data_IF_875734487703
#
_entry.id   IF_875734487703
#
_cell.length_a   1.000
_cell.length_b   1.000
_cell.length_c   1.000
_cell.angle_alpha   90.00
_cell.angle_beta   90.00
_cell.angle_gamma   90.00
#
_symmetry.space_group_name_H-M   'P 1'
#
loop_
_entity.id
_entity.type
_entity.pdbx_description
1 polymer ?
#
# COMPACT_ATOMS: atom_id res chain seq x y z
N UNK A 1 -17.47 -7.58 6.43
CA UNK A 1 -16.57 -6.23 6.15
C UNK A 1 -15.06 -6.49 5.92
N UNK A 2 -14.68 -7.06 5.23
CA UNK A 2 -12.98 -7.95 5.30
C UNK A 2 -12.28 -6.12 6.09
N UNK A 3 -11.59 -6.32 6.88
CA UNK A 3 -11.31 -5.00 7.69
C UNK A 3 -9.30 -5.26 7.45
N UNK A 4 -9.45 -4.34 6.49
CA UNK A 4 -7.91 -4.27 5.66
C UNK A 4 -6.80 -3.59 6.54
N UNK A 5 -7.27 -3.60 7.73
CA UNK A 5 -5.88 -3.36 8.84
C UNK A 5 -4.81 -3.88 9.12
N UNK A 6 -5.67 -5.12 9.28
CA UNK A 6 -4.89 -6.64 9.62
C UNK A 6 -4.70 -7.45 8.28
N UNK A 7 -2.91 -7.61 8.29
CA UNK A 7 -2.47 -8.47 7.12
C UNK A 7 -2.86 -10.02 7.01
N UNK A 8 -3.65 -10.39 8.14
CA UNK A 8 -3.94 -11.61 8.72
C UNK A 8 -4.31 -12.78 7.14
N UNK A 9 -5.07 -12.13 6.41
CA UNK A 9 -5.31 -12.27 4.97
C UNK A 9 -4.37 -12.75 4.11
N UNK A 10 -3.24 -12.21 4.28
CA UNK A 10 -1.57 -12.52 3.28
C UNK A 10 -1.83 -13.97 3.10
N UNK A 11 -1.41 -14.37 3.94
CA UNK A 11 -1.22 -15.71 4.54
C UNK A 11 -1.88 -16.82 4.04
N UNK A 12 -3.04 -16.39 4.29
CA UNK A 12 -4.17 -17.68 3.38
C UNK A 12 -4.55 -17.37 1.84
N UNK A 13 -3.18 -16.54 1.50
CA UNK A 13 -3.50 -16.23 -0.31
C UNK A 13 -2.53 -17.14 -0.75
N UNK A 14 -2.31 -17.08 -2.04
CA UNK A 14 -1.15 -17.73 -2.78
C UNK A 14 0.66 -17.48 -2.36
N UNK A 15 0.92 -18.16 -3.05
CA UNK A 15 2.53 -17.77 -2.84
C UNK A 15 3.24 -16.27 -2.69
N UNK A 16 2.93 -15.54 -3.64
CA UNK A 16 3.30 -13.99 -3.88
C UNK A 16 3.14 -13.51 -2.36
N UNK A 17 1.33 -13.48 -2.06
CA UNK A 17 0.95 -13.47 -1.07
C UNK A 17 1.88 -13.45 0.46
N UNK A 18 2.27 -15.11 0.82
CA UNK A 18 2.77 -14.92 1.68
C UNK A 18 4.19 -14.28 1.73
N UNK A 19 5.27 -14.52 0.43
CA UNK A 19 6.23 -13.49 0.59
C UNK A 19 6.03 -12.36 0.76
N UNK A 20 4.89 -11.55 0.14
CA UNK A 20 4.30 -9.89 0.61
C UNK A 20 4.46 -9.54 1.86
N UNK A 21 3.81 -10.82 2.86
CA UNK A 21 3.17 -10.96 4.54
C UNK A 21 4.97 -10.90 4.75
N UNK A 22 5.74 -11.28 4.23
CA UNK A 22 7.14 -11.83 5.06
C UNK A 22 8.03 -10.51 4.68
N UNK A 23 7.79 -10.17 3.45
CA UNK A 23 8.55 -8.63 2.84
C UNK A 23 8.23 -7.33 3.93
N UNK A 24 6.86 -7.53 3.90
CA UNK A 24 6.55 -6.36 5.05
C UNK A 24 6.91 -6.79 6.89
N UNK A 25 6.67 -7.84 7.28
CA UNK A 25 7.44 -8.03 8.82
C UNK A 25 8.52 -7.75 8.69
N UNK A 26 9.61 -7.96 8.06
CA UNK A 26 10.78 -8.34 7.50
C UNK A 26 11.74 -7.27 7.62
N UNK A 27 10.77 -6.12 6.72
CA UNK A 27 11.27 -4.75 6.80
C UNK A 27 11.16 -3.87 7.91
N UNK A 28 9.88 -4.19 8.97
CA UNK A 28 9.74 -3.29 9.75
C UNK A 28 8.63 -2.56 9.33
N UNK A 29 8.45 -2.41 8.87
CA UNK A 29 7.66 -0.97 7.93
C UNK A 29 6.52 -0.49 8.56
N UNK A 30 5.49 -1.63 9.19
CA UNK A 30 4.34 -1.14 9.74
C UNK A 30 4.15 -0.66 11.33
N UNK A 31 5.64 -1.21 11.84
CA UNK A 31 6.32 -0.78 13.22
C UNK A 31 6.66 0.66 13.09
N UNK A 32 7.48 1.18 12.24
CA UNK A 32 8.31 2.24 11.99
C UNK A 32 7.18 3.32 11.25
N UNK A 33 6.24 2.84 10.85
CA UNK A 33 5.61 3.83 10.13
C UNK A 33 4.05 3.84 11.51
N UNK A 34 4.09 3.36 12.45
CA UNK A 34 2.75 3.09 13.72
C UNK A 34 1.96 4.21 13.94
N UNK A 35 3.10 5.98 13.53
CA UNK A 35 2.31 6.93 14.13
C UNK A 35 1.42 7.57 13.08
N UNK A 36 1.56 6.79 12.22
CA UNK A 36 1.11 7.71 10.40
C UNK A 36 -0.22 6.66 9.92
N UNK A 37 -0.55 5.76 11.08
CA UNK A 37 -1.62 4.81 10.30
C UNK A 37 -0.96 4.11 9.09
N UNK A 38 -0.09 3.21 9.13
CA UNK A 38 -0.03 2.48 8.35
C UNK A 38 -0.68 1.46 7.08
N UNK A 39 -1.22 1.36 5.77
CA UNK A 39 -2.32 -0.11 5.58
C UNK A 39 -1.88 -0.18 4.50
N UNK A 40 -1.45 -1.50 3.96
CA UNK A 40 -0.74 -2.33 2.81
C UNK A 40 -2.43 -1.86 1.78
N UNK A 41 -2.76 -1.18 0.58
CA UNK A 41 -3.37 -1.10 -0.24
C UNK A 41 -3.33 -1.50 -1.68
N UNK A 42 -3.85 -1.08 -2.71
CA UNK A 42 -3.33 -2.31 -4.17
C UNK A 42 -3.62 -3.36 -4.47
N UNK A 43 -3.12 -4.12 -4.99
CA UNK A 43 -2.79 -5.19 -5.67
C UNK A 43 -3.05 -6.17 -5.04
N UNK A 44 -2.18 -6.71 -4.14
CA UNK A 44 -1.36 -7.41 -3.14
C UNK A 44 -2.91 -7.55 -2.41
N UNK A 45 -3.17 -7.02 -1.61
CA UNK A 45 -4.75 -7.73 -0.65
C UNK A 45 -6.20 -8.17 -1.30
N UNK A 46 -6.01 -7.74 -2.82
CA UNK A 46 -7.25 -8.21 -3.51
C UNK A 46 -7.19 -9.23 -4.28
N UNK A 47 -5.73 -9.93 -4.52
CA UNK A 47 -5.37 -10.75 -5.55
C UNK A 47 -5.23 -10.77 -6.69
N UNK A 48 -5.11 -9.29 -7.17
CA UNK A 48 -4.99 -8.97 -8.76
C UNK A 48 -3.55 -8.90 -8.94
N UNK A 49 -2.38 -8.63 -8.52
CA UNK A 49 -1.45 -8.54 -8.67
C UNK A 49 -0.59 -9.11 -10.08
N UNK A 50 0.27 -8.44 -10.12
CA UNK A 50 1.77 -9.18 -11.76
C UNK A 50 2.60 -8.99 -10.52
N UNK A 51 3.31 -9.89 -11.47
CA UNK A 51 5.18 -10.28 -11.05
C UNK A 51 5.62 -8.47 -10.60
N UNK A 52 5.88 -7.59 -11.68
CA UNK A 52 6.16 -6.06 -11.15
C UNK A 52 5.63 -5.00 -10.16
N UNK A 53 4.16 -5.83 -9.64
CA UNK A 53 3.48 -5.24 -9.08
C UNK A 53 4.23 -4.81 -7.37
N UNK A 54 3.93 -3.36 -7.06
CA UNK A 54 4.86 -2.84 -6.10
C UNK A 54 3.90 -2.99 -5.04
N UNK A 55 4.15 -3.40 -3.99
CA UNK A 55 4.32 -2.92 -2.22
C UNK A 55 3.52 -1.80 -1.84
N UNK A 56 2.15 -1.44 -1.99
CA UNK A 56 1.63 -0.29 -1.76
C UNK A 56 1.72 0.18 -0.37
N UNK A 57 2.23 0.86 0.42
CA UNK A 57 1.42 1.97 1.94
C UNK A 57 1.20 3.14 1.61
N UNK A 58 -0.16 3.25 2.71
CA UNK A 58 -0.28 4.65 2.44
C UNK A 58 -0.22 5.00 3.80
N UNK A 59 -0.44 6.16 4.32
CA UNK A 59 -0.22 6.79 5.52
C UNK A 59 -0.84 7.96 5.84
N UNK A 60 -1.29 8.50 7.15
CA UNK A 60 -1.68 9.19 7.23
C UNK A 60 -0.97 10.42 8.07
N UNK A 61 -0.45 11.87 7.73
CA UNK A 61 0.43 12.39 8.57
C UNK A 61 -0.22 13.97 8.79
N UNK A 62 0.21 14.37 10.30
CA UNK A 62 -0.62 15.59 10.26
C UNK A 62 0.41 16.88 9.97
N UNK A 63 1.76 16.29 9.97
CA UNK A 63 3.07 17.53 9.76
C UNK A 63 4.29 16.69 8.58
N UNK A 64 4.06 17.10 7.56
CA UNK A 64 4.90 16.71 6.25
C UNK A 64 6.04 16.58 6.77
N UNK A 65 7.35 17.26 7.82
CA UNK A 65 8.53 17.07 8.20
C UNK A 65 8.62 16.38 9.12
N UNK A 66 7.96 16.24 9.85
CA UNK A 66 8.37 14.80 10.90
C UNK A 66 8.01 13.75 10.02
N UNK A 67 7.04 13.61 9.35
CA UNK A 67 6.44 12.12 8.56
C UNK A 67 8.06 11.62 7.94
N UNK A 68 8.69 13.01 6.68
CA UNK A 68 9.89 12.97 5.90
C UNK A 68 10.87 12.39 7.14
N UNK A 69 11.16 13.12 8.05
CA UNK A 69 12.06 12.72 8.58
C UNK A 69 12.32 11.36 9.49
N UNK A 70 10.95 10.86 9.94
CA UNK A 70 10.80 9.66 9.81
C UNK A 70 10.65 8.41 8.71
N UNK A 71 10.29 8.69 7.87
CA UNK A 71 10.53 7.92 6.31
C UNK A 71 11.76 8.05 6.18
N UNK A 72 13.04 9.19 6.15
CA UNK A 72 14.30 9.39 5.71
C UNK A 72 15.01 8.79 6.91
N UNK A 73 15.33 8.35 8.10
CA UNK A 73 15.44 7.93 8.95
C UNK A 73 16.07 6.67 9.20
N UNK A 74 14.58 5.99 8.62
CA UNK A 74 13.93 4.45 8.58
C UNK A 74 14.12 3.68 7.30
N UNK A 75 14.38 4.94 5.96
CA UNK A 75 14.24 3.62 5.29
C UNK A 75 15.35 4.29 3.69
N UNK A 76 16.53 5.45 4.36
CA UNK A 76 17.13 6.15 3.09
C UNK A 76 18.34 5.08 2.85
N UNK A 77 18.62 4.29 3.82
CA UNK A 77 19.52 3.45 3.53
C UNK A 77 19.44 1.75 2.77
N UNK A 78 18.46 1.95 2.22
CA UNK A 78 17.90 1.11 1.49
C UNK A 78 18.24 1.28 -0.29
N UNK A 79 18.32 0.12 -1.17
CA UNK A 79 18.78 0.40 -2.20
C UNK A 79 17.38 1.03 -3.04
N UNK A 80 17.55 2.12 -4.04
CA UNK A 80 16.51 2.35 -4.88
C UNK A 80 15.63 3.75 -3.65
N UNK A 81 16.53 4.10 -2.81
CA UNK A 81 15.73 4.71 -2.44
C UNK A 81 15.27 6.14 -2.94
N UNK A 82 14.14 6.89 -3.05
CA UNK A 82 13.68 7.99 -3.44
C UNK A 82 12.67 8.65 -2.65
N UNK A 83 12.68 10.36 -2.26
CA UNK A 83 12.15 10.29 -1.50
C UNK A 83 11.36 11.80 -2.08
N UNK A 84 9.99 12.82 -2.48
CA UNK A 84 9.46 13.63 -3.13
C UNK A 84 8.48 14.54 -2.89
N UNK A 85 8.07 15.27 -2.47
CA UNK A 85 6.89 15.96 -2.78
C UNK A 85 5.83 16.35 -3.35
N UNK A 86 5.43 16.18 -3.57
CA UNK A 86 3.74 16.80 -4.87
C UNK A 86 2.68 17.03 -4.66
N UNK A 87 2.13 17.93 -4.92
CA UNK A 87 0.16 18.31 -4.91
C UNK A 87 -0.73 16.97 -5.76
N UNK A 88 -1.07 16.12 -5.27
CA UNK A 88 -1.46 15.89 -5.29
C UNK A 88 -3.34 15.47 -5.56
N UNK A 89 -4.17 15.60 -6.76
CA UNK A 89 -5.53 16.40 -6.55
C UNK A 89 -5.68 17.52 -5.22
N UNK A 90 -4.82 18.66 -5.41
CA UNK A 90 -4.94 19.67 -4.67
C UNK A 90 -4.08 19.63 -3.41
N UNK A 91 -3.31 18.01 -2.55
CA UNK A 91 -3.08 17.99 -1.60
C UNK A 91 -1.73 17.59 -1.12
N UNK A 92 -1.05 17.89 -0.46
CA UNK A 92 0.58 18.06 -0.37
C UNK A 92 0.59 16.69 0.29
N UNK A 93 1.40 16.18 -0.60
CA UNK A 93 1.38 14.23 -0.83
C UNK A 93 3.01 14.49 -0.43
N UNK A 94 3.79 13.16 0.37
CA UNK A 94 5.25 12.72 0.34
C UNK A 94 4.95 11.25 -0.69
N UNK A 95 5.88 10.69 -1.11
CA UNK A 95 6.12 9.86 -1.93
C UNK A 95 7.47 9.14 -1.40
N UNK A 96 7.81 8.37 -0.71
CA UNK A 96 8.82 7.69 -1.02
C UNK A 96 8.90 6.19 -1.47
N UNK A 97 9.70 5.53 -2.16
CA UNK A 97 10.21 4.48 -2.51
C UNK A 97 11.52 3.45 -2.12
N UNK A 98 11.92 2.46 -2.50
CA UNK A 98 12.78 1.61 -2.43
C UNK A 98 12.61 0.69 -2.66
N UNK A 99 13.97 -0.34 -2.61
CA UNK A 99 13.85 -1.91 -2.61
C UNK A 99 14.25 -2.83 -1.52
N UNK A 100 13.20 -4.04 -1.18
CA UNK A 100 13.67 -4.55 0.23
C UNK A 100 12.91 -6.01 -0.09
N UNK A 101 14.32 -7.25 0.25
CA UNK A 101 13.87 -8.32 -0.21
C UNK A 101 13.13 -8.74 -1.86
N UNK A 102 13.74 -8.29 -2.96
CA UNK A 102 12.61 -8.44 -4.15
C UNK A 102 12.22 -7.42 -4.81
N UNK A 103 11.56 -7.46 -3.56
CA UNK A 103 10.12 -6.25 -3.87
C UNK A 103 10.41 -4.54 -3.95
N UNK A 104 9.46 -4.01 -4.77
CA UNK A 104 9.23 -2.51 -4.75
C UNK A 104 8.46 -2.27 -4.05
N UNK A 105 8.67 -1.21 -3.05
CA UNK A 105 7.49 -0.72 -2.06
C UNK A 105 7.54 0.86 -2.47
N UNK A 106 6.73 1.68 -2.12
CA UNK A 106 5.44 2.76 -2.15
C UNK A 106 5.41 2.70 -1.30
N UNK A 107 5.71 3.90 -0.25
CA UNK A 107 5.11 4.38 0.52
C UNK A 107 4.55 6.14 0.30
N UNK A 108 3.16 6.47 0.58
CA UNK A 108 2.42 7.47 0.48
C UNK A 108 2.15 7.60 1.44
N UNK A 109 1.95 9.29 1.10
CA UNK A 109 1.57 10.17 2.84
C UNK A 109 0.76 11.49 2.30
N UNK A 110 -0.35 11.71 3.07
CA UNK A 110 -1.18 12.85 2.95
C UNK A 110 -1.94 12.74 4.36
N UNK A 111 -2.21 14.27 4.42
CA UNK A 111 -2.97 14.46 5.65
C UNK A 111 -4.15 13.81 5.60
N UNK A 112 -4.97 12.99 4.85
CA UNK A 112 -6.16 13.21 4.74
C UNK A 112 -5.81 11.34 5.56
N UNK A 113 -7.04 11.33 6.09
CA UNK A 113 -7.42 9.94 6.61
C UNK A 113 -7.09 8.66 5.79
N UNK A 114 -6.32 7.66 5.80
CA UNK A 114 -6.45 6.39 5.14
C UNK A 114 -7.61 6.00 4.31
N UNK A 115 -8.74 5.89 4.94
CA UNK A 115 -9.70 5.33 4.10
C UNK A 115 -10.52 5.96 3.38
N UNK A 116 -10.21 7.54 3.64
CA UNK A 116 -10.07 8.65 2.72
C UNK A 116 -9.53 8.59 1.80
N UNK A 117 -8.36 8.33 1.94
CA UNK A 117 -7.39 8.38 0.44
C UNK A 117 -8.00 7.94 -0.88
N UNK A 118 -7.87 8.18 -1.83
CA UNK A 118 -7.97 7.53 -2.81
C UNK A 118 -7.65 6.08 -3.33
N UNK A 119 -6.60 5.65 -2.80
CA UNK A 119 -5.70 4.35 -2.79
C UNK A 119 -6.47 2.97 -2.39
N UNK A 120 -6.96 3.50 -0.90
CA UNK A 120 -7.62 2.67 -0.20
C UNK A 120 -9.72 2.77 -0.91
N UNK A 121 -9.71 3.63 -1.00
CA UNK A 121 -11.18 3.65 -1.65
C UNK A 121 -11.09 2.67 -2.71
N UNK A 122 -10.67 3.08 -3.65
CA UNK A 122 -10.16 2.64 -4.95
C UNK A 122 -10.15 0.63 -4.42
N UNK A 123 -9.04 0.21 -4.18
CA UNK A 123 -9.18 -1.14 -3.79
C UNK A 123 -10.26 -1.61 -3.19
N UNK A 124 -10.74 -0.64 -2.45
CA UNK A 124 -12.39 -1.48 -1.29
C UNK A 124 -13.31 -1.37 -2.18
N UNK A 125 -13.60 -0.66 -3.50
CA UNK A 125 -14.58 -0.68 -4.58
C UNK A 125 -13.45 -1.83 -5.67
N UNK A 126 -12.96 -2.16 -5.58
CA UNK A 126 -12.23 -3.09 -6.42
C UNK A 126 -12.04 -4.53 -6.06
N UNK A 127 -12.22 -4.69 -4.52
CA UNK A 127 -12.63 -5.78 -4.11
C UNK A 127 -14.22 -6.09 -4.10
N UNK A 128 -14.89 -5.30 -3.92
CA UNK A 128 -16.39 -5.32 -3.93
C UNK A 128 -16.91 -5.63 -5.66
N UNK A 129 -16.26 -5.16 -6.21
CA UNK A 129 -16.74 -5.38 -7.28
C UNK A 129 -16.31 -7.18 -7.60
N UNK A 130 -14.75 -7.61 -7.60
CA UNK A 130 -14.03 -8.85 -7.49
C UNK A 130 -15.23 -9.50 -6.80
N UNK A 131 -15.85 -9.92 -5.17
CA UNK A 131 -16.72 -10.47 -4.85
C UNK A 131 -18.06 -10.80 -5.45
N UNK A 132 -18.32 -9.37 -5.95
CA UNK A 132 -19.60 -9.61 -6.92
C UNK A 132 -19.95 -9.92 -7.38
N UNK A 133 -18.35 -9.96 -8.73
CA UNK A 133 -18.74 -10.68 -10.00
C UNK A 133 -18.83 -12.35 -9.48
N UNK A 134 -18.89 -13.01 -8.10
CA UNK A 134 -19.25 -14.24 -7.72
C UNK A 134 -20.31 -14.80 -8.42
N UNK A 135 -20.83 -13.73 -9.05
CA UNK A 135 -22.73 -14.67 -9.45
C UNK A 135 -22.79 -14.46 -10.29
N UNK A 136 -22.21 -13.36 -11.81
CA UNK A 136 -22.32 -13.46 -12.47
C UNK A 136 -21.28 -13.86 -14.22
N UNK A 137 -21.85 -14.36 -14.09
CA UNK A 137 -21.50 -15.14 -15.75
C UNK A 137 -21.07 -14.50 -16.85
N UNK A 138 -19.70 -14.55 -17.42
CA UNK A 138 -19.16 -14.11 -17.94
C UNK A 138 -19.78 -12.65 -19.35
N UNK A 139 -19.40 -11.59 -19.12
CA UNK A 139 -19.38 -10.04 -20.38
C UNK A 139 -18.26 -9.66 -20.22
N UNK A 140 -17.24 -10.13 -21.14
CA UNK A 140 -16.16 -9.34 -21.60
C UNK A 140 -16.64 -8.06 -21.67
N UNK A 141 -15.66 -6.97 -21.82
CA UNK A 141 -15.86 -5.57 -21.69
C UNK A 141 -14.63 -5.25 -22.22
N UNK A 142 -14.10 -5.28 -23.71
CA UNK A 142 -13.15 -4.78 -24.22
C UNK A 142 -12.99 -3.19 -23.97
N UNK A 143 -12.15 -2.65 -23.55
CA UNK A 143 -11.47 -0.92 -24.13
C UNK A 143 -10.80 -1.53 -25.53
#
# INVERSE_FOLDING_TARGET
MKQWRDLSYLPEGDEKQRDVYAAIQDSMLLKLLAAFDPILVGTYPIGIYLEESDIDIICQFFRIDHYGSVVLNSFSHLPDFEIKTKMIRGVESMIARFRFDGFKFEIFGQHTAVEEQYAYRHMVIEDMILSGRGEDSGKRCSY
#
